data_IF_380980063499
#
_entry.id   IF_380980063499
#
_cell.length_a   1.000
_cell.length_b   1.000
_cell.length_c   1.000
_cell.angle_alpha   90.00
_cell.angle_beta   90.00
_cell.angle_gamma   90.00
#
_symmetry.space_group_name_H-M   'P 1'
#
loop_
_entity.id
_entity.type
_entity.pdbx_description
1 polymer ?
#
# COMPACT_ATOMS: atom_id res chain seq x y z
N UNK A 1 12.42 -10.99 16.99
CA UNK A 1 12.49 -12.41 17.16
C UNK A 1 11.14 -12.80 16.16
N UNK A 2 10.20 -12.23 15.46
CA UNK A 2 9.58 -12.37 14.67
C UNK A 2 9.95 -12.42 12.81
N UNK A 3 11.33 -12.43 12.65
CA UNK A 3 11.85 -11.52 11.88
C UNK A 3 11.38 -12.71 10.38
N UNK A 4 12.12 -13.95 10.99
CA UNK A 4 11.68 -15.24 10.00
C UNK A 4 10.91 -16.37 10.33
N UNK A 5 10.14 -16.47 9.36
CA UNK A 5 9.51 -18.10 9.81
C UNK A 5 9.84 -18.83 8.64
N UNK A 6 10.47 -20.10 8.97
CA UNK A 6 10.50 -21.03 7.70
C UNK A 6 11.83 -20.36 6.50
N UNK A 7 12.36 -19.20 7.25
CA UNK A 7 13.58 -19.13 5.91
C UNK A 7 12.67 -17.62 5.29
N UNK A 8 11.78 -17.67 5.23
CA UNK A 8 11.07 -16.43 4.63
C UNK A 8 10.71 -15.67 5.62
N UNK A 9 10.36 -13.62 5.23
CA UNK A 9 10.28 -13.10 5.67
C UNK A 9 8.85 -13.03 6.36
N UNK A 10 8.48 -12.81 7.66
CA UNK A 10 6.79 -12.83 8.28
C UNK A 10 5.95 -12.37 7.95
N UNK A 11 6.36 -11.14 7.43
CA UNK A 11 5.39 -9.86 7.20
C UNK A 11 4.30 -10.65 5.88
N UNK A 12 5.05 -10.86 4.86
CA UNK A 12 3.86 -11.33 3.98
C UNK A 12 3.33 -12.44 4.48
N UNK A 13 3.30 -13.29 5.45
CA UNK A 13 2.86 -14.36 6.27
C UNK A 13 1.69 -13.44 6.51
N UNK A 14 1.66 -12.86 7.62
CA UNK A 14 0.86 -11.80 8.39
C UNK A 14 -0.05 -11.09 7.59
N UNK A 15 0.10 -10.45 6.44
CA UNK A 15 -0.52 -9.98 5.61
C UNK A 15 -1.91 -10.72 5.24
N UNK A 16 -1.97 -11.61 5.58
CA UNK A 16 -3.08 -12.46 4.85
C UNK A 16 -3.94 -12.39 5.79
N UNK A 17 -4.27 -12.19 7.18
CA UNK A 17 -4.89 -11.94 8.13
C UNK A 17 -5.54 -10.86 7.74
N UNK A 18 -5.29 -9.59 8.01
CA UNK A 18 -5.82 -8.70 7.85
C UNK A 18 -6.97 -7.83 6.26
N UNK A 19 -5.81 -8.76 5.61
CA UNK A 19 -6.14 -8.52 3.86
C UNK A 19 -7.76 -9.70 3.84
N UNK A 20 -7.74 -10.65 4.58
CA UNK A 20 -8.89 -11.43 4.47
C UNK A 20 -10.00 -11.34 5.27
N UNK A 21 -9.41 -10.95 6.62
CA UNK A 21 -10.63 -11.22 8.08
C UNK A 21 -11.13 -9.78 7.94
N UNK A 22 -10.59 -8.68 7.62
CA UNK A 22 -10.86 -7.52 8.07
C UNK A 22 -12.22 -6.89 7.35
N UNK A 23 -11.92 -7.08 5.90
CA UNK A 23 -13.12 -6.50 4.94
C UNK A 23 -13.93 -7.84 5.30
N UNK A 24 -13.81 -9.03 5.54
CA UNK A 24 -15.25 -9.64 5.65
C UNK A 24 -16.04 -9.55 7.08
N UNK A 25 -14.63 -8.94 8.26
CA UNK A 25 -15.49 -9.14 9.10
C UNK A 25 -16.02 -7.18 9.16
N UNK A 26 -15.80 -6.41 8.61
CA UNK A 26 -16.76 -4.93 8.39
C UNK A 26 -17.70 -5.43 7.78
N UNK A 27 -18.30 -5.91 6.11
CA UNK A 27 -18.97 -6.60 5.58
C UNK A 27 -20.03 -7.10 6.48
N UNK A 28 -19.78 -7.82 7.34
CA UNK A 28 -20.32 -8.93 7.98
C UNK A 28 -20.97 -7.99 9.08
N UNK A 29 -20.31 -6.59 9.89
CA UNK A 29 -20.74 -5.71 10.69
C UNK A 29 -22.04 -5.13 9.95
N UNK A 30 -21.61 -4.57 8.97
CA UNK A 30 -22.64 -4.16 8.29
C UNK A 30 -24.28 -4.86 8.14
N UNK A 31 -24.11 -5.94 7.83
CA UNK A 31 -25.09 -6.76 7.27
C UNK A 31 -25.38 -7.01 8.60
N UNK A 32 -24.98 -7.21 9.98
CA UNK A 32 -25.59 -7.55 11.55
C UNK A 32 -26.12 -6.13 11.59
N UNK A 33 -25.95 -5.00 11.42
CA UNK A 33 -26.76 -3.96 11.41
C UNK A 33 -27.88 -3.67 10.70
N UNK A 34 -28.25 -3.89 9.63
CA UNK A 34 -29.01 -3.93 8.53
C UNK A 34 -30.38 -4.83 8.56
N UNK A 35 -29.76 -6.80 9.22
CA UNK A 35 -30.17 -7.80 9.04
C UNK A 35 -30.33 -7.84 10.96
N UNK A 36 -31.32 -7.31 11.69
CA UNK A 36 -30.94 -7.99 13.26
C UNK A 36 -31.11 -9.56 13.41
N UNK A 37 -32.01 -10.54 12.49
CA UNK A 37 -32.78 -11.84 12.84
C UNK A 37 -31.43 -12.78 12.21
N UNK A 38 -30.08 -11.88 11.52
CA UNK A 38 -28.81 -12.87 11.80
C UNK A 38 -28.42 -12.91 12.66
N UNK A 39 -28.27 -11.77 13.40
CA UNK A 39 -27.44 -11.54 14.66
C UNK A 39 -27.26 -13.01 15.73
N UNK A 40 -28.09 -13.26 16.21
CA UNK A 40 -28.11 -15.02 16.74
C UNK A 40 -26.96 -16.14 15.93
N UNK A 41 -27.15 -16.15 15.00
CA UNK A 41 -26.62 -17.22 14.78
C UNK A 41 -24.90 -16.71 14.12
N UNK A 42 -24.49 -15.38 13.68
CA UNK A 42 -23.42 -15.04 13.13
C UNK A 42 -22.53 -13.87 14.15
N UNK A 43 -23.17 -13.22 15.26
CA UNK A 43 -22.35 -12.51 16.34
C UNK A 43 -21.01 -13.14 16.58
N UNK A 44 -21.48 -14.30 16.84
CA UNK A 44 -19.60 -15.08 17.70
C UNK A 44 -18.70 -14.83 16.59
N UNK A 45 -19.23 -15.99 15.33
CA UNK A 45 -18.06 -15.70 14.38
C UNK A 45 -17.33 -14.42 14.00
N UNK A 46 -18.57 -13.59 13.55
CA UNK A 46 -17.65 -12.15 13.33
C UNK A 46 -16.88 -11.54 14.06
N UNK A 47 -17.05 -12.16 15.71
CA UNK A 47 -16.03 -11.74 16.66
C UNK A 47 -14.83 -12.25 16.53
N UNK A 48 -14.92 -13.53 16.45
CA UNK A 48 -13.72 -14.27 15.73
C UNK A 48 -12.69 -14.19 14.70
N UNK A 49 -13.59 -13.45 13.97
CA UNK A 49 -13.13 -13.21 13.02
C UNK A 49 -12.25 -11.62 12.60
N UNK A 50 -13.45 -10.76 13.10
CA UNK A 50 -12.42 -9.23 13.45
C UNK A 50 -11.38 -9.62 14.65
N UNK A 51 -11.28 -10.53 15.56
CA UNK A 51 -10.34 -10.58 16.77
C UNK A 51 -8.92 -11.19 15.87
N UNK A 52 -9.05 -12.28 15.08
CA UNK A 52 -7.98 -12.46 14.48
C UNK A 52 -7.48 -11.45 13.26
N UNK A 53 -8.16 -10.77 12.38
CA UNK A 53 -8.29 -9.82 11.63
C UNK A 53 -7.40 -8.53 12.21
N UNK A 54 -7.60 -7.85 13.46
CA UNK A 54 -7.03 -6.88 14.24
C UNK A 54 -6.07 -7.88 15.00
N UNK A 55 -5.21 -8.60 15.14
CA UNK A 55 -4.38 -9.31 15.80
C UNK A 55 -3.31 -9.52 14.53
N UNK A 56 -3.98 -9.93 13.49
CA UNK A 56 -2.97 -9.94 11.89
C UNK A 56 -2.54 -8.68 12.06
N UNK A 57 -3.15 -7.63 12.10
CA UNK A 57 -2.95 -6.00 11.83
C UNK A 57 -2.03 -5.91 12.32
N UNK A 58 -2.09 -6.09 14.03
CA UNK A 58 -1.26 -5.47 14.47
C UNK A 58 0.21 -6.20 14.61
N UNK A 59 0.37 -7.65 14.14
CA UNK A 59 1.69 -8.54 14.23
C UNK A 59 2.24 -8.16 12.22
N UNK A 60 0.97 -7.74 11.49
CA UNK A 60 1.76 -7.15 10.29
C UNK A 60 2.37 -5.94 10.33
N UNK A 61 2.10 -5.10 10.70
CA UNK A 61 2.51 -3.68 10.89
C UNK A 61 4.45 -4.01 11.54
N UNK A 62 4.00 -4.50 12.88
CA UNK A 62 5.19 -4.96 13.61
C UNK A 62 6.13 -5.62 12.64
N UNK A 63 6.09 -6.45 11.96
CA UNK A 63 6.89 -7.45 11.16
C UNK A 63 6.97 -6.40 9.97
N UNK A 64 6.55 -5.66 9.25
CA UNK A 64 6.40 -4.98 8.66
C UNK A 64 7.75 -3.24 9.04
N UNK A 65 8.29 -2.86 9.63
CA UNK A 65 8.71 -2.24 10.16
C UNK A 65 9.79 -2.60 10.32
N UNK A 66 10.33 -4.02 10.46
CA UNK A 66 11.16 -5.08 10.83
C UNK A 66 11.88 -5.28 9.44
N UNK A 67 10.98 -5.34 8.71
CA UNK A 67 11.19 -5.55 7.08
C UNK A 67 11.78 -4.40 6.34
N UNK A 68 10.93 -3.37 6.43
CA UNK A 68 10.74 -2.05 6.35
C UNK A 68 12.81 -1.55 6.39
N UNK A 69 13.25 -1.83 7.67
CA UNK A 69 14.71 -1.29 8.23
C UNK A 69 16.08 -2.03 7.11
N UNK A 70 15.02 -3.20 7.09
CA UNK A 70 16.36 -4.43 5.74
C UNK A 70 16.57 -3.63 4.28
N UNK A 71 15.04 -3.50 3.83
CA UNK A 71 14.66 -3.74 2.23
C UNK A 71 14.80 -2.22 1.68
N UNK A 72 14.52 -1.05 3.29
CA UNK A 72 13.89 0.49 2.53
C UNK A 72 12.91 0.50 1.88
N UNK A 73 11.55 0.07 2.69
CA UNK A 73 10.29 -0.01 2.01
C UNK A 73 9.52 1.34 2.38
N UNK A 74 8.66 2.17 1.95
CA UNK A 74 7.97 3.20 1.76
C UNK A 74 7.58 4.06 2.75
N UNK A 75 7.45 5.33 3.71
CA UNK A 75 7.18 5.40 4.62
C UNK A 75 6.13 5.54 4.65
N UNK A 76 5.44 5.85 3.69
CA UNK A 76 3.73 5.89 3.45
C UNK A 76 3.54 4.64 3.81
N UNK A 77 3.72 2.87 3.31
CA UNK A 77 2.85 1.93 3.93
C UNK A 77 3.02 1.89 5.56
N UNK A 78 4.51 1.69 5.78
CA UNK A 78 4.19 1.62 7.37
C UNK A 78 3.53 2.56 8.30
N UNK A 79 2.85 4.11 7.87
CA UNK A 79 2.51 4.96 8.31
C UNK A 79 0.98 4.30 7.92
N UNK A 80 0.72 3.80 7.46
CA UNK A 80 -0.89 3.32 6.71
C UNK A 80 -1.38 1.72 7.49
N UNK A 81 0.13 0.76 7.69
CA UNK A 81 0.20 -0.35 8.97
C UNK A 81 -0.28 -0.20 10.14
N UNK A 82 0.65 0.95 10.49
CA UNK A 82 0.07 1.78 11.77
C UNK A 82 -1.37 2.06 12.31
N UNK A 83 -1.87 3.18 11.10
CA UNK A 83 -3.16 3.32 11.28
C UNK A 83 -4.27 2.40 11.14
N UNK A 84 -4.04 1.11 10.12
CA UNK A 84 -5.03 -0.04 9.96
C UNK A 84 -4.80 -0.78 11.29
N UNK A 85 -3.71 -1.02 12.24
CA UNK A 85 -3.44 -1.85 13.44
C UNK A 85 -4.09 -1.26 14.60
N UNK A 86 -3.74 -0.08 14.42
CA UNK A 86 -5.05 0.89 15.47
C UNK A 86 -6.40 1.07 15.31
N UNK A 87 -6.97 1.26 13.96
CA UNK A 87 -7.98 1.55 13.89
C UNK A 87 -9.06 0.06 13.87
N UNK A 88 -7.97 -1.08 13.76
CA UNK A 88 -8.72 -2.59 13.73
C UNK A 88 -9.03 -3.03 15.76
N UNK A 89 -7.81 -2.52 15.70
CA UNK A 89 -7.85 -2.77 17.75
C UNK A 89 -9.11 -1.91 18.20
N UNK A 90 -9.34 -0.81 17.86
CA UNK A 90 -10.98 0.29 18.63
C UNK A 90 -12.14 -0.29 17.51
N UNK A 91 -11.47 -0.80 16.34
CA UNK A 91 -12.86 -1.56 16.09
C UNK A 91 -13.50 -2.99 16.93
N UNK A 92 -12.47 -3.86 17.55
CA UNK A 92 -12.24 -4.88 18.08
C UNK A 92 -13.06 -4.20 19.38
N UNK A 93 -12.86 -3.78 20.43
CA UNK A 93 -13.29 -3.14 21.32
C UNK A 93 -14.82 -2.97 21.05
N UNK A 94 -15.13 -1.68 20.55
CA UNK A 94 -16.14 -1.20 20.13
C UNK A 94 -17.12 -2.24 19.51
N UNK A 95 -16.91 -2.91 18.23
CA UNK A 95 -17.59 -3.86 17.63
C UNK A 95 -17.66 -5.25 18.79
N UNK A 96 -16.71 -5.74 19.52
CA UNK A 96 -16.99 -6.91 20.20
C UNK A 96 -17.86 -6.69 21.59
N UNK A 97 -17.87 -5.38 21.95
CA UNK A 97 -18.56 -5.14 23.06
C UNK A 97 -20.45 -4.86 22.33
N UNK A 98 -20.45 -4.49 20.55
CA UNK A 98 -21.72 -4.37 20.14
C UNK A 98 -21.95 -5.92 20.31
N UNK A 99 -21.31 -6.74 19.30
CA UNK A 99 -21.65 -8.39 18.99
C UNK A 99 -21.82 -9.17 20.35
N UNK A 100 -21.49 -8.87 21.25
CA UNK A 100 -21.73 -9.39 22.54
C UNK A 100 -22.77 -8.81 23.48
N UNK A 101 -22.89 -7.66 23.06
CA UNK A 101 -24.26 -7.30 23.75
C UNK A 101 -25.71 -7.84 22.26
N UNK A 102 -25.70 -7.67 20.89
CA UNK A 102 -26.25 -8.30 20.02
C UNK A 102 -27.21 -9.64 19.58
N UNK A 103 -25.73 -10.46 19.91
CA UNK A 103 -25.49 -12.10 20.15
C UNK A 103 -26.84 -12.43 20.95
N UNK A 104 -28.11 -12.01 22.10
CA UNK A 104 -28.77 -12.22 22.36
C UNK A 104 -29.78 -11.87 21.69
N UNK A 105 -31.05 -12.13 21.57
CA UNK A 105 -32.29 -11.92 20.92
C UNK A 105 -33.41 -10.93 21.37
N UNK A 106 -32.28 -9.69 22.22
CA UNK A 106 -33.27 -8.56 22.60
C UNK A 106 -33.85 -7.85 21.86
N UNK A 107 -34.33 -7.39 21.61
CA UNK A 107 -35.10 -6.56 20.56
C UNK A 107 -34.55 -4.88 20.84
N UNK A 108 -34.40 -4.38 22.05
CA UNK A 108 -33.79 -3.25 22.32
C UNK A 108 -32.78 -3.01 21.79
N UNK A 109 -31.73 -4.11 21.44
CA UNK A 109 -30.31 -3.84 20.84
C UNK A 109 -30.50 -3.65 19.34
N UNK A 110 -31.68 -3.88 18.91
CA UNK A 110 -31.69 -3.58 17.57
C UNK A 110 -31.97 -2.44 16.26
N UNK A 111 -31.54 -1.19 17.53
CA UNK A 111 -31.70 0.21 16.54
C UNK A 111 -30.74 1.25 17.27
N UNK A 112 -30.00 0.61 17.77
CA UNK A 112 -29.16 1.46 18.73
C UNK A 112 -27.99 2.63 18.01
N UNK A 113 -27.72 3.99 17.79
CA UNK A 113 -26.98 4.20 17.03
C UNK A 113 -25.53 4.11 17.51
N UNK A 114 -25.66 2.88 18.09
CA UNK A 114 -24.14 2.14 18.45
C UNK A 114 -23.61 1.35 17.38
N UNK A 115 -24.55 0.75 17.21
CA UNK A 115 -24.53 0.12 15.61
C UNK A 115 -23.70 0.16 14.47
N UNK A 116 -24.89 1.70 14.38
CA UNK A 116 -24.39 2.62 13.08
C UNK A 116 -22.58 3.23 13.55
N UNK A 117 -22.36 3.56 14.29
CA UNK A 117 -21.08 3.68 14.71
C UNK A 117 -20.19 2.73 14.77
N UNK A 118 -20.43 1.97 15.20
CA UNK A 118 -19.36 0.63 15.12
C UNK A 118 -19.13 0.13 13.37
N UNK A 119 -20.60 0.31 12.54
CA UNK A 119 -20.69 0.12 11.20
C UNK A 119 -19.84 1.02 10.16
N UNK A 120 -20.01 2.18 10.94
CA UNK A 120 -19.27 3.25 10.22
C UNK A 120 -17.24 3.23 10.53
N UNK A 121 -17.37 2.87 11.89
CA UNK A 121 -15.29 2.67 11.99
C UNK A 121 -15.23 1.03 10.97
N UNK A 122 -15.99 -0.07 11.40
CA UNK A 122 -15.63 -0.63 9.90
C UNK A 122 -15.34 -0.18 8.58
N UNK A 123 -16.45 0.24 8.33
CA UNK A 123 -15.79 0.99 6.94
C UNK A 123 -14.57 1.74 6.85
N UNK A 124 -14.22 2.66 7.82
CA UNK A 124 -13.08 3.32 8.03
C UNK A 124 -12.04 2.36 7.76
N UNK A 125 -12.02 1.38 8.67
CA UNK A 125 -11.08 0.14 8.67
C UNK A 125 -10.99 -0.52 7.23
N UNK A 126 -12.17 -0.54 6.65
CA UNK A 126 -12.08 -0.93 5.35
C UNK A 126 -11.04 -0.39 4.29
N UNK A 127 -11.22 0.95 4.38
CA UNK A 127 -10.64 1.82 3.63
C UNK A 127 -9.02 1.96 4.13
N UNK A 128 -8.86 2.15 5.20
CA UNK A 128 -7.62 1.89 5.36
C UNK A 128 -6.56 0.31 5.04
N UNK A 129 -7.43 -0.44 5.48
CA UNK A 129 -6.63 -2.07 4.87
C UNK A 129 -6.41 -1.85 3.26
N UNK A 130 -7.85 -1.72 2.30
CA UNK A 130 -7.49 -1.46 1.10
C UNK A 130 -6.11 -0.69 0.55
N UNK A 131 -6.48 1.06 1.66
CA UNK A 131 -5.33 2.18 1.28
C UNK A 131 -3.72 1.32 1.43
N UNK A 132 -3.77 0.51 2.47
CA UNK A 132 -2.57 0.45 3.06
C UNK A 132 -1.84 -1.51 2.07
N UNK A 133 -2.93 -2.17 1.57
CA UNK A 133 -2.78 -3.12 0.72
C UNK A 133 -2.55 -2.75 -0.68
N UNK A 134 -2.66 -1.92 -1.39
CA UNK A 134 -2.27 -0.75 -2.71
C UNK A 134 -1.03 -0.13 -2.28
N UNK A 135 -0.55 0.95 -1.26
CA UNK A 135 0.75 0.97 -1.13
C UNK A 135 1.94 -0.49 -0.66
N UNK A 136 1.43 -1.38 -0.13
CA UNK A 136 2.46 -2.39 -0.13
C UNK A 136 2.39 -3.14 -1.40
N UNK A 137 1.42 -3.51 -2.21
CA UNK A 137 1.39 -4.34 -3.28
C UNK A 137 2.36 -3.48 -4.58
N UNK A 138 1.94 -1.84 -4.61
CA UNK A 138 3.00 -0.67 -5.43
C UNK A 138 4.47 -1.04 -5.41
N UNK A 139 5.00 -0.83 -3.81
CA UNK A 139 6.04 -0.85 -3.61
C UNK A 139 6.66 -2.43 -4.20
N UNK A 140 6.05 -3.52 -3.99
CA UNK A 140 6.14 -4.78 -3.81
C UNK A 140 6.16 -5.39 -5.62
N UNK A 141 5.40 -4.60 -6.65
CA UNK A 141 4.97 -4.87 -7.79
C UNK A 141 5.09 -3.62 -8.89
N UNK A 142 5.82 -2.24 -8.56
CA UNK A 142 6.07 -1.38 -9.41
C UNK A 142 7.04 -1.75 -10.51
N UNK A 143 8.18 -2.78 -10.19
CA UNK A 143 9.04 -3.21 -11.58
C UNK A 143 8.43 -3.98 -12.03
N UNK A 144 7.98 -4.95 -11.43
CA UNK A 144 6.61 -6.42 -12.45
C UNK A 144 5.77 -5.87 -13.33
N UNK A 145 5.47 -4.62 -13.06
CA UNK A 145 3.99 -4.69 -14.12
C UNK A 145 4.93 -3.68 -14.74
N UNK A 146 5.57 -2.82 -15.06
CA UNK A 146 6.51 -2.36 -15.62
C UNK A 146 7.24 -2.74 -16.94
N UNK A 147 7.28 -4.49 -16.51
CA UNK A 147 7.81 -5.11 -17.45
C UNK A 147 7.05 -6.22 -17.98
N UNK A 148 5.95 -6.43 -17.41
CA UNK A 148 4.60 -7.00 -18.02
C UNK A 148 4.05 -5.81 -18.86
N UNK A 149 4.32 -4.83 -19.43
CA UNK A 149 3.31 -4.07 -20.59
C UNK A 149 4.03 -4.79 -21.92
N UNK A 150 3.62 -6.03 -22.62
CA UNK A 150 3.44 -6.25 -23.65
C UNK A 150 5.12 -6.11 -24.40
N UNK A 151 3.99 -7.76 -24.86
CA UNK A 151 5.60 -8.35 -26.12
C UNK A 151 5.11 -7.40 -27.36
N UNK A 152 6.15 -6.25 -27.70
CA UNK A 152 5.96 -5.66 -28.76
C UNK A 152 6.67 -4.39 -28.92
N UNK A 153 7.19 -3.75 -27.52
CA UNK A 153 7.66 -2.38 -27.90
C UNK A 153 8.99 -2.95 -27.56
N UNK A 154 9.87 -2.85 -28.65
CA UNK A 154 11.33 -2.92 -28.12
C UNK A 154 12.11 -2.64 -27.09
N UNK A 155 12.55 -3.04 -26.43
CA UNK A 155 13.48 -2.32 -24.88
C UNK A 155 14.15 -1.44 -25.43
N UNK A 156 13.87 -0.14 -25.13
CA UNK A 156 15.02 0.75 -25.11
C UNK A 156 16.37 0.68 -24.84
N UNK A 157 17.57 0.82 -25.79
CA UNK A 157 19.32 0.52 -25.49
C UNK A 157 19.45 2.12 -24.91
N UNK A 158 20.37 1.87 -24.23
CA UNK A 158 21.36 3.31 -24.26
C UNK A 158 21.82 3.72 -25.50
N UNK A 159 21.89 3.48 -26.22
CA UNK A 159 22.09 3.93 -27.53
C UNK A 159 20.67 5.14 -27.80
N UNK A 160 19.47 4.80 -27.80
CA UNK A 160 18.57 5.77 -27.97
C UNK A 160 18.66 6.43 -26.82
N UNK A 161 18.85 6.03 -25.48
CA UNK A 161 18.83 6.86 -24.53
C UNK A 161 20.10 7.97 -25.23
N UNK A 162 21.26 8.18 -25.47
CA UNK A 162 22.11 8.55 -26.26
C UNK A 162 21.83 9.23 -27.08
N UNK A 163 20.75 9.42 -27.80
CA UNK A 163 20.90 9.76 -28.97
C UNK A 163 19.79 11.43 -28.81
N UNK A 164 19.12 11.03 -27.25
CA UNK A 164 18.32 12.06 -26.78
C UNK A 164 19.19 12.55 -25.86
N UNK A 165 19.99 13.81 -26.26
CA UNK A 165 21.27 14.17 -25.24
C UNK A 165 21.49 16.06 -25.58
N UNK A 166 20.30 16.53 -25.36
CA UNK A 166 19.86 17.55 -25.41
C UNK A 166 18.94 18.45 -24.44
N UNK A 167 18.47 19.44 -24.23
CA UNK A 167 17.66 20.17 -23.03
C UNK A 167 15.94 19.75 -23.68
N UNK A 168 16.02 20.10 -25.04
CA UNK A 168 14.74 20.38 -25.30
C UNK A 168 14.51 18.74 -26.51
N UNK A 169 15.04 17.77 -26.04
CA UNK A 169 15.20 16.45 -26.44
C UNK A 169 16.01 15.79 -25.35
N UNK A 170 15.90 15.33 -23.95
CA UNK A 170 16.52 15.04 -23.10
C UNK A 170 16.21 13.39 -22.77
N UNK A 171 16.58 12.37 -22.78
CA UNK A 171 16.18 11.23 -22.11
C UNK A 171 17.39 11.65 -21.25
N UNK A 172 17.21 9.98 -20.35
CA UNK A 172 17.84 10.14 -19.07
C UNK A 172 17.71 8.51 -18.74
N UNK A 173 18.44 7.42 -17.98
CA UNK A 173 18.33 6.25 -17.68
C UNK A 173 18.28 6.48 -16.32
N UNK A 174 17.13 5.62 -15.48
CA UNK A 174 17.59 5.50 -14.10
C UNK A 174 17.16 4.21 -13.69
N UNK A 175 17.97 3.61 -13.50
CA UNK A 175 17.60 1.85 -12.56
C UNK A 175 16.73 0.96 -13.44
N UNK A 176 17.90 1.15 -14.58
CA UNK A 176 17.49 -0.16 -15.88
C UNK A 176 16.24 0.26 -16.33
N UNK A 177 15.99 1.78 -16.96
CA UNK A 177 14.55 2.58 -17.12
C UNK A 177 14.73 3.63 -18.24
N UNK A 178 14.09 3.77 -19.07
CA UNK A 178 14.64 5.43 -19.90
C UNK A 178 13.66 5.98 -19.87
N UNK A 179 13.87 7.55 -19.73
CA UNK A 179 12.71 8.39 -19.68
C UNK A 179 12.82 9.27 -20.49
N UNK A 180 11.65 10.26 -20.73
CA UNK A 180 12.23 11.09 -21.45
C UNK A 180 11.51 12.46 -20.74
N UNK A 181 12.35 13.45 -19.97
CA UNK A 181 12.03 14.02 -18.89
C UNK A 181 12.57 15.42 -20.03
N UNK A 182 12.46 15.88 -21.27
CA UNK A 182 12.04 17.14 -21.76
C UNK A 182 11.34 18.15 -20.94
N UNK A 183 10.33 17.97 -21.14
CA UNK A 183 8.91 18.69 -20.27
C UNK A 183 9.33 18.89 -18.96
N UNK A 184 9.72 18.91 -18.77
CA UNK A 184 9.71 18.78 -17.18
C UNK A 184 11.51 19.52 -16.48
N UNK A 185 12.70 19.22 -17.17
CA UNK A 185 13.50 20.04 -17.02
C UNK A 185 13.17 21.49 -16.62
N UNK A 186 12.30 22.18 -16.76
CA UNK A 186 12.37 23.62 -16.68
C UNK A 186 11.76 23.74 -15.31
N UNK A 187 10.32 22.89 -14.99
CA UNK A 187 9.73 22.56 -13.58
C UNK A 187 10.74 21.76 -12.99
N UNK A 188 12.03 21.77 -12.83
CA UNK A 188 12.50 21.20 -12.17
C UNK A 188 12.89 21.66 -10.46
N UNK A 189 12.30 21.13 -9.76
CA UNK A 189 12.56 22.50 -8.40
C UNK A 189 13.93 23.02 -7.73
N UNK A 190 15.16 21.45 -8.13
CA UNK A 190 16.99 21.97 -8.15
C UNK A 190 17.05 22.89 -9.23
N UNK A 191 16.73 23.10 -10.33
CA UNK A 191 17.03 23.87 -11.35
C UNK A 191 17.29 23.21 -12.66
N UNK A 192 16.88 23.52 -13.95
CA UNK A 192 17.20 22.57 -15.13
C UNK A 192 18.89 22.51 -14.92
N UNK A 193 19.67 22.91 -14.36
CA UNK A 193 21.08 22.71 -14.43
C UNK A 193 21.68 21.67 -14.00
N UNK A 194 20.32 21.19 -13.04
CA UNK A 194 20.96 19.45 -12.61
C UNK A 194 20.43 18.46 -13.27
N UNK A 195 19.83 18.71 -14.61
CA UNK A 195 18.94 17.51 -15.53
C UNK A 195 20.03 17.89 -16.37
N UNK A 196 20.05 19.10 -16.66
CA UNK A 196 20.54 19.35 -18.42
C UNK A 196 22.16 18.45 -18.71
N UNK A 197 22.96 18.38 -17.90
CA UNK A 197 24.17 17.48 -18.28
C UNK A 197 24.17 16.11 -18.10
N UNK A 198 22.95 15.49 -17.57
CA UNK A 198 22.49 13.91 -17.61
C UNK A 198 21.59 13.78 -19.10
N UNK A 199 21.34 14.53 -20.33
CA UNK A 199 20.56 13.87 -21.39
C UNK A 199 21.46 12.76 -22.15
N UNK A 200 20.94 12.18 -22.43
CA UNK A 200 21.45 10.77 -23.08
C UNK A 200 22.20 10.27 -21.93
N UNK A 201 22.66 9.81 -20.74
CA UNK A 201 23.38 9.42 -19.87
C UNK A 201 22.32 8.31 -18.84
N UNK A 202 23.18 7.77 -18.31
CA UNK A 202 22.79 6.97 -17.12
C UNK A 202 23.05 7.93 -15.82
N UNK A 203 21.56 8.83 -15.52
CA UNK A 203 20.94 8.96 -14.21
C UNK A 203 21.31 8.87 -12.73
N UNK A 204 21.66 7.35 -12.63
CA UNK A 204 20.50 6.34 -11.79
C UNK A 204 21.62 7.03 -10.31
N UNK A 205 23.26 6.96 -10.37
CA UNK A 205 23.69 7.58 -9.05
C UNK A 205 23.46 8.99 -8.56
N UNK A 206 23.20 10.11 -9.77
CA UNK A 206 22.47 10.96 -9.49
C UNK A 206 21.20 11.31 -9.09
N UNK A 207 20.42 11.02 -9.71
CA UNK A 207 19.06 10.69 -9.01
C UNK A 207 18.70 9.92 -7.69
N UNK A 208 19.38 9.00 -7.45
CA UNK A 208 19.43 8.28 -6.21
C UNK A 208 20.08 8.78 -4.79
N UNK A 209 21.29 9.89 -5.17
CA UNK A 209 21.80 10.54 -3.93
C UNK A 209 21.38 11.57 -3.40
N UNK A 210 20.38 12.23 -4.88
CA UNK A 210 19.46 13.26 -4.15
C UNK A 210 18.11 12.95 -3.70
N UNK A 211 17.68 11.79 -4.43
CA UNK A 211 16.22 11.63 -4.29
C UNK A 211 15.60 10.28 -4.04
N UNK A 212 16.57 9.58 -3.98
CA UNK A 212 16.54 7.94 -3.49
C UNK A 212 15.75 7.62 -2.70
N UNK A 213 15.31 8.82 -1.54
CA UNK A 213 14.26 8.32 -0.29
C UNK A 213 13.03 9.56 -0.49
N UNK A 214 12.66 10.26 -1.78
CA UNK A 214 11.97 11.46 -1.97
C UNK A 214 11.23 10.96 -2.63
N UNK A 215 9.89 10.37 -2.19
CA UNK A 215 8.71 9.81 -2.69
C UNK A 215 7.79 10.32 -3.78
N UNK A 216 8.11 12.17 -3.66
CA UNK A 216 7.39 13.04 -4.67
C UNK A 216 8.30 12.58 -5.99
N UNK A 217 9.85 12.57 -5.66
CA UNK A 217 10.30 12.90 -6.88
C UNK A 217 10.17 11.46 -7.66
N UNK A 218 10.61 10.09 -7.27
CA UNK A 218 9.98 8.71 -7.29
C UNK A 218 8.80 8.74 -8.27
N UNK A 219 8.05 9.61 -8.00
CA UNK A 219 6.69 8.91 -8.67
C UNK A 219 6.14 10.43 -9.68
N UNK A 220 6.91 11.52 -9.63
CA UNK A 220 7.32 12.33 -10.71
C UNK A 220 7.88 11.87 -12.36
N UNK A 221 9.43 11.20 -11.51
CA UNK A 221 9.85 10.77 -12.82
C UNK A 221 9.32 9.62 -13.14
N UNK A 222 8.37 8.82 -12.60
CA UNK A 222 7.51 7.56 -13.32
C UNK A 222 6.60 8.20 -14.29
N UNK A 223 6.10 9.44 -14.76
CA UNK A 223 5.20 9.96 -15.38
C UNK A 223 5.87 10.29 -16.43
N UNK A 224 7.48 10.35 -16.49
CA UNK A 224 8.27 9.93 -17.55
C UNK A 224 8.68 8.98 -18.39
N UNK A 225 8.21 7.97 -17.74
CA UNK A 225 8.65 6.65 -18.27
C UNK A 225 8.60 6.24 -19.50
N UNK A 226 9.73 5.52 -20.15
CA UNK A 226 9.45 5.37 -21.68
C UNK A 226 9.41 3.76 -21.53
N UNK A 227 10.24 3.57 -20.81
CA UNK A 227 9.76 1.60 -20.68
C UNK A 227 11.67 1.06 -19.96
N UNK A 228 11.76 -0.10 -20.20
CA UNK A 228 13.07 -0.69 -19.71
C UNK A 228 13.81 -0.88 -20.56
N UNK A 229 15.11 -1.14 -20.07
CA UNK A 229 16.16 -0.86 -21.09
C UNK A 229 16.77 -2.48 -21.31
N UNK A 230 17.05 -2.77 -22.50
CA UNK A 230 17.95 -4.00 -23.43
C UNK A 230 19.08 -4.24 -22.63
#
# INVERSE_FOLDING_TARGET
MLEDILGLPAHPLFVHLPVVLLPLSAVSIVALTLRPAWRPRFALPVLGLLALGALGAVAAWGTGDDLAAKVGLPVTHSELGMWTALASAVLLVAGGVWLWRVRRADPSSARGVFGWVVSALALVVLVLVTLTGHSGATAAWSGVAATAAAPGQSAYTMADVAAHSTPADCWIAVDGNAYDVSSWIPQHPGGPERIEPLCGTDATAQFTGQHGQTEVAQATLKTFLLGPLA
#
